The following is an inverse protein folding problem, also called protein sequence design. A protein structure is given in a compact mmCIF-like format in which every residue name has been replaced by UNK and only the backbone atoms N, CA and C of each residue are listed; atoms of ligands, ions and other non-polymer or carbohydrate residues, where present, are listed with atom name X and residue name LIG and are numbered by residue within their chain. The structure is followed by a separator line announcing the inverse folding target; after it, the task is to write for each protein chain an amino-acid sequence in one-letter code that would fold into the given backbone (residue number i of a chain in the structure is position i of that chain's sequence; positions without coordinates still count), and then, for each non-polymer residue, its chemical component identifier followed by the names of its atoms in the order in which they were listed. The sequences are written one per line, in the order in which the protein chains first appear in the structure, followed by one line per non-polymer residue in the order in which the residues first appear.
data_IF_426918963784
#
_entry.id   IF_426918963784
#
_cell.length_a   1.000
_cell.length_b   1.000
_cell.length_c   1.000
_cell.angle_alpha   90.00
_cell.angle_beta   90.00
_cell.angle_gamma   90.00
#
_symmetry.space_group_name_H-M   'P 1'
#
loop_
_entity.id
_entity.type
_entity.pdbx_description
1 polymer ?
#
# COMPACT_ATOMS: atom_id res chain seq x y z
N UNK A 1 -62.52 23.27 -66.94
CA UNK A 1 -61.11 23.26 -66.89
C UNK A 1 -60.87 23.00 -65.83
N UNK A 2 -59.97 21.83 -64.93
CA UNK A 2 -59.34 21.79 -63.58
C UNK A 2 -57.83 22.27 -64.12
N UNK A 3 -56.98 22.19 -62.67
CA UNK A 3 -55.76 22.06 -62.19
C UNK A 3 -55.47 22.94 -60.79
N UNK A 4 -55.76 22.47 -59.70
CA UNK A 4 -55.87 23.25 -58.25
C UNK A 4 -54.59 22.62 -58.42
N UNK A 5 -53.60 23.59 -57.97
CA UNK A 5 -51.80 23.87 -57.57
C UNK A 5 -51.33 24.03 -55.64
N UNK A 6 -51.60 22.37 -55.60
CA UNK A 6 -51.23 22.47 -53.86
C UNK A 6 -49.56 22.18 -53.33
N UNK A 7 -49.01 23.14 -53.19
CA UNK A 7 -48.12 22.98 -52.74
C UNK A 7 -47.64 22.58 -51.64
N UNK A 8 -46.89 21.46 -51.11
CA UNK A 8 -46.91 21.14 -50.31
C UNK A 8 -45.04 21.56 -49.45
N UNK A 9 -45.21 22.61 -49.29
CA UNK A 9 -43.71 22.75 -48.18
C UNK A 9 -43.22 21.75 -47.12
N UNK A 10 -42.18 21.29 -47.63
CA UNK A 10 -41.28 20.17 -46.54
C UNK A 10 -40.65 21.12 -44.99
N UNK A 11 -41.44 20.42 -44.00
CA UNK A 11 -40.72 21.10 -43.21
C UNK A 11 -39.68 20.28 -42.95
N UNK A 12 -38.26 21.12 -42.28
CA UNK A 12 -37.03 20.21 -41.99
C UNK A 12 -37.16 19.49 -40.70
N UNK A 13 -37.16 18.04 -40.27
CA UNK A 13 -36.91 17.19 -39.20
C UNK A 13 -35.99 17.90 -38.61
N UNK A 14 -36.41 18.53 -37.51
CA UNK A 14 -35.70 18.89 -35.55
C UNK A 14 -35.58 17.61 -35.12
N UNK A 15 -34.55 16.36 -35.46
CA UNK A 15 -33.75 15.72 -34.51
C UNK A 15 -32.78 15.66 -34.09
N UNK A 16 -32.02 16.62 -33.12
CA UNK A 16 -31.06 16.60 -32.81
C UNK A 16 -31.20 17.18 -31.19
N UNK A 17 -31.37 16.34 -30.36
CA UNK A 17 -30.94 16.72 -28.79
C UNK A 17 -31.26 15.33 -27.55
N UNK A 18 -30.80 14.32 -27.87
CA UNK A 18 -31.40 13.01 -26.99
C UNK A 18 -30.23 11.75 -26.95
N UNK A 19 -29.18 12.23 -27.16
CA UNK A 19 -28.31 10.80 -27.55
C UNK A 19 -26.84 11.48 -27.07
N UNK A 20 -26.54 12.58 -25.99
CA UNK A 20 -25.52 12.90 -25.22
C UNK A 20 -25.26 12.57 -23.39
N UNK A 21 -26.27 12.05 -23.17
CA UNK A 21 -26.32 11.79 -21.70
C UNK A 21 -26.18 10.22 -21.20
N UNK A 22 -25.89 9.23 -22.10
CA UNK A 22 -25.43 7.67 -22.03
C UNK A 22 -24.10 7.66 -22.45
N UNK A 23 -23.06 8.69 -22.79
CA UNK A 23 -21.39 8.67 -22.61
C UNK A 23 -21.11 9.02 -21.75
N UNK A 24 -21.54 9.34 -20.52
CA UNK A 24 -21.01 9.63 -19.40
C UNK A 24 -21.19 8.56 -18.00
N UNK A 25 -21.56 7.27 -18.45
CA UNK A 25 -21.96 6.23 -17.58
C UNK A 25 -20.43 5.56 -17.72
N UNK A 26 -19.56 6.39 -17.20
CA UNK A 26 -18.36 5.32 -16.35
C UNK A 26 -18.14 4.45 -17.03
N UNK A 27 -16.88 4.57 -17.86
CA UNK A 27 -15.85 3.54 -17.76
C UNK A 27 -15.49 2.84 -16.48
N UNK A 28 -16.18 2.08 -15.65
CA UNK A 28 -15.86 1.25 -14.86
C UNK A 28 -14.56 0.95 -14.93
N UNK A 29 -13.34 1.39 -14.37
CA UNK A 29 -12.08 0.82 -14.46
C UNK A 29 -12.36 -0.18 -13.54
N UNK A 30 -12.03 -1.59 -14.16
CA UNK A 30 -12.29 -2.69 -13.18
C UNK A 30 -11.33 -2.33 -12.35
N UNK A 31 -12.13 -2.22 -10.58
CA UNK A 31 -11.04 -2.66 -9.91
C UNK A 31 -10.40 -3.43 -9.93
N UNK A 32 -8.73 -3.08 -10.07
CA UNK A 32 -7.68 -4.04 -10.12
C UNK A 32 -7.42 -4.34 -8.70
N UNK A 33 -7.83 -5.42 -8.18
CA UNK A 33 -7.21 -6.15 -6.76
C UNK A 33 -5.88 -6.15 -7.44
N UNK A 34 -5.24 -5.40 -6.37
CA UNK A 34 -3.92 -5.31 -5.96
C UNK A 34 -3.14 -5.77 -4.58
N UNK A 35 -2.93 -7.14 -4.50
CA UNK A 35 -2.40 -7.78 -3.34
C UNK A 35 -0.77 -7.34 -3.78
N UNK A 36 -0.85 -5.85 -2.72
CA UNK A 36 0.96 -5.39 -2.68
C UNK A 36 1.85 -5.56 -1.39
N UNK A 37 3.04 -6.17 -1.76
CA UNK A 37 4.09 -6.56 -0.75
C UNK A 37 5.29 -5.59 -0.84
N UNK A 38 4.68 -5.07 0.31
CA UNK A 38 5.57 -3.76 0.75
C UNK A 38 7.08 -4.79 1.84
N UNK A 39 8.48 -4.30 1.89
CA UNK A 39 9.06 -4.92 1.92
C UNK A 39 10.12 -3.58 2.30
N UNK A 40 11.26 -3.62 3.23
CA UNK A 40 12.24 -2.45 3.78
C UNK A 40 13.42 -3.15 4.49
N UNK A 41 13.88 -2.31 4.84
CA UNK A 41 15.07 -2.66 6.33
C UNK A 41 14.63 -1.84 7.46
N UNK A 42 14.40 -2.35 8.68
CA UNK A 42 14.89 -1.76 9.78
C UNK A 42 16.18 -1.46 10.12
N UNK A 43 16.71 -0.44 10.60
CA UNK A 43 18.48 -0.43 11.28
C UNK A 43 18.02 0.23 12.81
N UNK A 44 18.79 -0.55 13.56
CA UNK A 44 19.15 0.08 15.14
C UNK A 44 19.83 1.01 15.13
N UNK A 45 19.62 2.34 15.60
CA UNK A 45 20.52 3.67 15.86
C UNK A 45 21.13 3.49 17.13
N UNK A 46 20.65 3.05 18.32
CA UNK A 46 20.89 3.47 19.66
C UNK A 46 20.86 1.85 19.84
N UNK A 47 22.21 1.60 20.74
CA UNK A 47 22.20 0.10 21.65
C UNK A 47 20.90 -0.31 22.29
N UNK A 48 20.30 -1.12 22.96
CA UNK A 48 19.24 -1.51 23.68
C UNK A 48 19.40 -2.78 24.44
N UNK A 49 20.16 -2.66 25.35
CA UNK A 49 20.56 -4.07 25.97
C UNK A 49 21.63 -4.81 25.73
N UNK A 50 21.43 -6.37 25.77
CA UNK A 50 21.96 -7.28 24.79
C UNK A 50 20.88 -7.33 23.60
N UNK A 51 19.90 -7.64 23.39
CA UNK A 51 19.04 -7.99 22.35
C UNK A 51 19.17 -7.11 21.09
N UNK A 52 19.27 -5.48 21.43
CA UNK A 52 19.82 -4.93 19.86
C UNK A 52 21.17 -4.45 20.16
N UNK A 53 21.80 -3.58 19.35
CA UNK A 53 23.31 -2.99 18.91
C UNK A 53 23.15 -2.09 17.78
N UNK A 54 23.80 -1.25 18.09
CA UNK A 54 23.85 0.07 16.82
C UNK A 54 24.13 -0.91 15.60
N UNK A 55 23.90 -0.70 14.37
CA UNK A 55 24.09 -1.09 13.45
C UNK A 55 23.14 -2.51 13.33
N UNK A 56 22.32 -3.05 13.86
CA UNK A 56 22.11 -4.13 13.19
C UNK A 56 20.62 -3.96 12.55
N UNK A 57 20.45 -4.84 11.73
CA UNK A 57 19.35 -4.65 10.64
C UNK A 57 18.43 -5.91 10.57
N UNK A 58 17.28 -5.74 10.58
CA UNK A 58 16.06 -6.75 10.29
C UNK A 58 15.10 -6.18 9.26
N UNK A 59 15.14 -6.70 7.82
CA UNK A 59 14.48 -7.37 6.78
C UNK A 59 12.92 -7.41 7.18
N UNK A 60 12.24 -6.72 6.57
CA UNK A 60 10.94 -6.59 6.71
C UNK A 60 9.83 -7.01 5.99
N UNK A 61 9.05 -7.75 5.78
CA UNK A 61 7.88 -7.75 4.71
C UNK A 61 6.54 -7.85 5.08
N UNK A 62 5.57 -7.10 4.87
CA UNK A 62 4.24 -7.26 4.38
C UNK A 62 3.24 -7.41 3.46
N UNK A 63 2.72 -8.28 3.30
CA UNK A 63 1.66 -8.60 2.02
C UNK A 63 -0.01 -8.45 2.43
N UNK A 64 -0.61 -7.35 1.43
CA UNK A 64 -2.28 -7.33 1.56
C UNK A 64 -2.51 -7.16 0.62
N UNK A 65 -4.04 -7.34 0.54
CA UNK A 65 -4.97 -7.17 -0.01
C UNK A 65 -5.44 -5.38 -0.28
N UNK A 66 -5.68 -4.59 -1.59
CA UNK A 66 -6.03 -3.34 -1.36
C UNK A 66 -7.47 -3.28 -1.28
N UNK A 67 -8.42 -4.05 -1.76
CA UNK A 67 -9.54 -4.31 -1.75
C UNK A 67 -10.49 -4.96 -0.58
N UNK A 68 -9.30 -4.94 0.61
CA UNK A 68 -9.72 -4.90 1.91
C UNK A 68 -10.84 -3.90 2.64
N UNK A 69 -12.03 -4.25 2.96
CA UNK A 69 -13.01 -3.32 3.13
C UNK A 69 -13.03 -3.14 4.13
N UNK A 70 -13.03 -1.48 4.70
CA UNK A 70 -12.84 -1.42 6.21
C UNK A 70 -14.00 -1.66 6.93
N UNK A 71 -13.57 -2.08 8.28
CA UNK A 71 -14.85 -2.29 9.19
C UNK A 71 -15.03 -1.49 10.30
N UNK A 72 -14.31 -0.26 10.62
CA UNK A 72 -14.77 0.64 11.23
C UNK A 72 -15.84 1.82 10.46
N UNK A 73 -16.13 2.28 11.98
CA UNK A 73 -17.82 2.88 11.14
C UNK A 73 -17.50 4.38 11.85
N UNK A 74 -15.95 5.15 12.47
CA UNK A 74 -15.66 5.90 12.53
C UNK A 74 -14.76 6.79 11.10
N UNK A 75 -14.86 7.71 11.15
CA UNK A 75 -14.59 8.57 9.63
C UNK A 75 -13.32 9.25 9.87
N UNK A 76 -12.45 8.95 10.70
CA UNK A 76 -10.91 9.56 10.98
C UNK A 76 -10.06 8.26 10.77
N UNK A 77 -10.73 7.13 10.71
CA UNK A 77 -9.72 5.83 10.67
C UNK A 77 -10.06 4.68 10.03
N UNK A 78 -9.73 4.25 8.66
CA UNK A 78 -10.25 3.32 8.63
C UNK A 78 -9.67 2.18 8.83
N UNK A 79 -9.87 0.98 9.21
CA UNK A 79 -9.60 -0.66 9.67
C UNK A 79 -9.66 -1.85 8.72
N UNK A 80 -8.66 -2.31 8.48
CA UNK A 80 -8.35 -3.45 7.50
C UNK A 80 -7.55 -4.81 8.06
N UNK A 81 -8.27 -5.11 9.67
CA UNK A 81 -7.10 -6.33 10.26
C UNK A 81 -7.39 -7.31 9.25
N UNK A 82 -8.17 -7.59 8.46
CA UNK A 82 -8.39 -8.68 8.04
C UNK A 82 -7.81 -9.23 6.53
N UNK A 83 -7.11 -7.86 6.34
CA UNK A 83 -6.23 -7.23 5.00
C UNK A 83 -4.90 -7.73 4.14
N UNK A 84 -4.38 -7.88 5.57
CA UNK A 84 -2.81 -8.57 5.75
C UNK A 84 -2.94 -10.11 5.76
N UNK A 85 -2.09 -10.47 4.65
CA UNK A 85 -2.13 -12.08 4.35
C UNK A 85 -1.03 -13.11 4.88
N UNK A 86 0.36 -11.54 5.01
CA UNK A 86 1.83 -12.49 5.26
C UNK A 86 2.42 -10.95 6.41
N UNK A 87 3.54 -11.41 6.95
CA UNK A 87 4.12 -10.74 8.08
C UNK A 87 5.56 -11.55 8.35
N UNK A 88 6.48 -10.83 7.56
CA UNK A 88 7.98 -11.63 7.90
C UNK A 88 8.93 -10.17 8.43
N UNK A 89 9.48 -10.83 9.89
CA UNK A 89 11.09 -9.91 10.27
C UNK A 89 12.23 -11.20 10.12
N UNK A 90 12.94 -11.01 9.29
CA UNK A 90 14.67 -11.46 9.48
C UNK A 90 15.52 -10.68 9.94
N UNK A 91 16.15 -11.17 10.77
CA UNK A 91 17.77 -10.53 11.35
C UNK A 91 18.84 -10.51 10.63
N UNK A 92 19.31 -9.53 10.49
CA UNK A 92 20.72 -9.46 9.49
C UNK A 92 21.73 -10.50 9.85
N UNK A 93 22.68 -11.33 9.09
CA UNK A 93 23.29 -12.28 9.16
C UNK A 93 24.55 -11.25 9.81
N UNK A 94 24.78 -10.38 10.06
CA UNK A 94 25.82 -9.08 10.13
C UNK A 94 25.14 -8.98 11.72
N UNK A 95 24.76 -9.11 12.30
CA UNK A 95 23.88 -8.72 13.95
C UNK A 95 24.80 -9.12 14.72
N UNK A 96 25.01 -8.24 15.79
CA UNK A 96 25.80 -8.40 17.04
C UNK A 96 24.82 -8.65 18.00
N UNK A 97 23.73 -8.36 18.01
CA UNK A 97 22.68 -7.97 19.41
C UNK A 97 21.93 -9.55 19.16
N UNK A 98 21.59 -9.88 20.28
CA UNK A 98 21.13 -11.48 20.64
C UNK A 98 19.90 -11.67 20.21
N UNK A 99 18.79 -10.45 19.85
CA UNK A 99 17.36 -11.00 19.21
C UNK A 99 17.75 -11.06 18.37
N UNK A 100 16.87 -12.47 17.81
CA UNK A 100 16.28 -13.10 16.80
C UNK A 100 14.92 -13.80 16.12
N UNK A 101 14.11 -13.21 15.80
CA UNK A 101 13.06 -13.64 15.11
C UNK A 101 12.60 -14.84 14.16
N UNK A 102 14.02 -15.56 14.08
CA UNK A 102 13.57 -16.51 13.01
C UNK A 102 13.05 -17.64 13.56
N UNK A 103 13.03 -17.88 15.54
CA UNK A 103 12.10 -19.17 15.41
C UNK A 103 10.22 -18.63 15.73
N UNK A 104 9.87 -17.50 15.51
CA UNK A 104 8.53 -16.79 15.88
C UNK A 104 7.73 -16.87 14.58
N UNK A 105 6.25 -16.87 15.11
CA UNK A 105 5.36 -16.27 14.28
C UNK A 105 4.59 -15.55 14.33
N UNK A 106 4.22 -14.50 13.33
CA UNK A 106 3.15 -13.54 13.15
C UNK A 106 1.88 -13.50 13.19
N UNK A 107 0.93 -13.39 14.04
CA UNK A 107 -0.44 -13.44 13.78
C UNK A 107 -1.19 -12.41 12.67
N UNK A 108 -1.26 -12.64 11.39
CA UNK A 108 -1.19 -11.90 10.35
C UNK A 108 -2.72 -12.11 9.89
N UNK A 109 -3.92 -12.62 10.58
CA UNK A 109 -5.09 -12.71 9.67
C UNK A 109 -6.49 -13.06 11.00
N UNK A 110 -6.43 -12.47 11.36
CA UNK A 110 -6.25 -10.78 11.80
C UNK A 110 -4.87 -10.45 12.03
N UNK A 111 -4.64 -9.04 11.98
CA UNK A 111 -3.13 -8.86 12.54
C UNK A 111 -4.34 -7.76 13.42
N UNK A 112 -3.24 -7.68 14.65
CA UNK A 112 -3.99 -6.53 15.63
C UNK A 112 -4.01 -4.99 15.44
N UNK A 113 -3.39 -4.68 14.50
CA UNK A 113 -4.20 -3.52 14.15
C UNK A 113 -3.53 -3.33 12.21
N UNK A 114 -3.66 -2.93 11.19
CA UNK A 114 -3.98 -2.21 10.07
C UNK A 114 -4.75 -1.04 9.72
N UNK A 115 -4.17 -0.13 10.18
CA UNK A 115 -5.37 1.10 10.04
C UNK A 115 -4.81 2.17 9.13
N UNK A 116 -5.82 2.85 7.90
CA UNK A 116 -5.33 4.56 7.47
C UNK A 116 -6.13 5.36 8.05
N UNK A 117 -5.20 5.79 9.00
CA UNK A 117 -5.76 7.70 9.14
C UNK A 117 -5.65 8.60 8.46
N UNK A 118 -6.85 8.77 8.31
CA UNK A 118 -7.32 9.86 7.31
C UNK A 118 -7.04 11.74 7.90
N UNK A 119 -7.16 11.50 9.53
CA UNK A 119 -6.60 12.70 10.27
C UNK A 119 -4.99 13.08 10.32
N UNK A 120 -4.16 11.97 9.89
CA UNK A 120 -2.76 12.02 10.20
C UNK A 120 -2.26 11.34 9.01
N UNK A 121 -2.56 10.97 7.78
CA UNK A 121 -2.39 10.71 6.69
C UNK A 121 -1.36 9.45 6.79
N UNK A 122 -1.84 8.93 7.43
CA UNK A 122 -0.93 7.57 8.13
C UNK A 122 -1.32 6.30 7.55
N UNK A 123 -0.50 4.93 7.05
CA UNK A 123 -0.73 3.87 7.40
C UNK A 123 -0.49 3.02 8.59
N UNK A 124 -0.82 2.85 9.65
CA UNK A 124 -0.27 1.74 10.56
C UNK A 124 -0.24 0.16 10.29
N UNK A 125 0.49 -0.59 10.61
CA UNK A 125 0.43 -2.16 10.73
C UNK A 125 1.09 -2.57 11.88
N UNK A 126 0.49 -3.22 12.55
CA UNK A 126 1.17 -3.98 14.33
C UNK A 126 0.90 -5.55 14.13
N UNK A 127 1.51 -5.98 13.34
CA UNK A 127 2.05 -7.63 13.56
C UNK A 127 2.11 -7.72 14.88
N UNK A 128 1.16 -8.73 15.56
CA UNK A 128 1.50 -8.98 16.99
C UNK A 128 2.07 -10.57 17.14
N UNK A 129 3.32 -10.42 17.55
CA UNK A 129 3.93 -12.14 18.12
C UNK A 129 2.75 -12.87 18.52
N UNK A 130 3.01 -13.94 17.64
CA UNK A 130 2.39 -15.38 18.01
C UNK A 130 3.29 -16.12 19.18
N UNK A 131 3.47 -17.30 18.84
CA UNK A 131 4.51 -18.01 19.54
C UNK A 131 5.82 -18.30 18.88
N UNK A 132 6.76 -18.26 20.05
CA UNK A 132 7.90 -18.70 19.36
C UNK A 132 9.45 -17.31 19.75
N UNK A 133 8.59 -16.42 19.56
CA UNK A 133 9.99 -15.09 19.84
C UNK A 133 10.73 -14.96 21.27
N UNK A 134 11.74 -14.91 21.02
CA UNK A 134 12.78 -14.78 22.44
C UNK A 134 12.58 -13.46 22.97
N UNK A 135 12.13 -13.38 24.16
CA UNK A 135 12.29 -12.23 25.08
C UNK A 135 13.36 -11.20 24.35
N UNK A 136 12.87 -9.56 24.50
CA UNK A 136 13.67 -8.60 24.16
C UNK A 136 14.46 -8.20 25.54
N UNK A 137 15.39 -8.68 26.04
CA UNK A 137 16.60 -8.10 27.07
C UNK A 137 15.01 -8.21 28.51
N UNK A 138 15.20 -9.53 28.42
CA UNK A 138 14.27 -10.74 29.43
C UNK A 138 13.18 -10.39 29.52
N UNK A 139 12.11 -9.21 28.82
CA UNK A 139 10.71 -9.01 28.59
C UNK A 139 9.96 -9.84 27.58
N UNK A 140 9.40 -10.56 27.46
CA UNK A 140 8.21 -10.85 26.29
C UNK A 140 8.41 -10.28 25.26
N UNK A 141 8.59 -10.82 23.74
CA UNK A 141 8.04 -10.01 22.88
C UNK A 141 6.56 -9.85 22.50
N UNK A 142 6.22 -8.53 22.17
CA UNK A 142 4.78 -8.23 22.13
C UNK A 142 4.31 -8.41 20.35
N UNK A 143 5.51 -7.02 19.74
CA UNK A 143 4.89 -7.28 18.49
C UNK A 143 5.88 -6.46 17.45
N UNK A 144 5.41 -5.85 16.01
CA UNK A 144 6.59 -4.70 15.54
C UNK A 144 5.48 -4.00 15.20
N UNK A 145 5.35 -3.14 15.01
CA UNK A 145 4.79 -1.76 14.63
C UNK A 145 5.48 -0.85 13.30
N UNK A 146 4.60 -0.99 12.31
CA UNK A 146 5.14 -0.25 11.26
C UNK A 146 4.26 1.45 11.09
N UNK A 147 4.66 2.17 10.21
CA UNK A 147 4.20 3.51 10.47
C UNK A 147 4.43 4.17 9.39
N UNK A 148 3.76 4.40 8.01
CA UNK A 148 3.86 5.34 7.31
C UNK A 148 3.07 6.81 7.02
N UNK A 149 3.92 8.10 7.14
CA UNK A 149 3.36 9.08 6.83
C UNK A 149 3.19 9.40 5.69
N UNK A 150 2.01 9.70 4.91
CA UNK A 150 2.24 10.40 3.85
C UNK A 150 1.27 11.99 3.60
N UNK A 151 1.51 12.72 5.31
CA UNK A 151 1.18 13.92 4.87
C UNK A 151 1.92 15.13 4.22
N UNK A 152 1.35 15.66 3.43
CA UNK A 152 1.78 16.87 2.09
C UNK A 152 2.24 15.92 1.06
N UNK A 153 2.12 14.67 0.85
CA UNK A 153 2.00 13.73 -0.21
C UNK A 153 1.08 13.59 -0.58
N UNK A 154 0.10 12.91 0.02
CA UNK A 154 -1.99 12.51 -0.17
C UNK A 154 -2.23 12.85 1.00
N UNK A 155 -3.72 12.88 1.15
CA UNK A 155 -4.77 13.15 1.98
C UNK A 155 -5.55 12.02 1.67
N UNK A 156 -5.88 11.50 3.05
CA UNK A 156 -6.64 10.23 2.85
C UNK A 156 -7.85 10.55 3.29
N UNK A 157 -9.30 9.87 2.77
CA UNK A 157 -10.19 10.28 3.04
C UNK A 157 -11.56 8.71 3.27
N UNK A 158 -11.45 9.20 4.85
CA UNK A 158 -12.46 7.65 5.27
C UNK A 158 -13.83 8.81 5.37
N UNK A 159 -14.79 7.77 4.76
CA UNK A 159 -16.40 8.35 4.89
C UNK A 159 -16.89 7.47 5.83
N UNK A 160 -16.46 6.15 7.20
CA UNK A 160 -16.56 5.35 7.64
C UNK A 160 -16.53 3.72 7.13
N UNK A 161 -17.73 3.00 7.26
CA UNK A 161 -16.70 1.85 7.20
C UNK A 161 -17.61 1.05 5.74
N UNK A 162 -16.89 0.22 4.98
CA UNK A 162 -17.33 -0.02 3.04
C UNK A 162 -16.66 0.63 2.24
N UNK A 163 -16.00 1.12 2.45
CA UNK A 163 -14.50 1.49 1.40
C UNK A 163 -13.51 0.65 2.02
N UNK A 164 -12.77 0.48 0.27
CA UNK A 164 -12.01 -0.28 -0.01
C UNK A 164 -10.57 0.43 0.87
N UNK A 165 -9.71 -0.26 0.72
CA UNK A 165 -8.11 0.36 1.31
C UNK A 165 -7.34 1.82 -0.22
N UNK A 166 -7.96 1.22 -1.23
CA UNK A 166 -7.53 1.89 -2.32
C UNK A 166 -8.64 2.96 -2.51
N UNK A 167 -9.64 3.01 -1.59
CA UNK A 167 -10.59 4.19 -1.93
C UNK A 167 -10.50 5.13 -0.67
N UNK A 168 -10.10 4.48 0.50
CA UNK A 168 -9.42 5.34 1.19
C UNK A 168 -8.06 6.54 1.05
N UNK A 169 -7.29 5.50 0.27
CA UNK A 169 -5.83 6.17 0.03
C UNK A 169 -5.99 6.97 -0.78
N UNK A 170 -7.17 6.77 -2.08
CA UNK A 170 -7.09 7.34 -3.53
C UNK A 170 -6.57 7.21 -4.44
N UNK A 171 -5.58 5.78 -4.54
CA UNK A 171 -4.78 5.38 -5.54
C UNK A 171 -4.71 3.87 -5.15
N UNK A 172 -4.55 3.03 -5.95
CA UNK A 172 -4.42 1.74 -6.01
C UNK A 172 -3.07 1.16 -7.29
N UNK A 173 -2.02 0.61 -7.07
CA UNK A 173 -1.58 0.51 -5.57
C UNK A 173 -1.03 1.29 -4.68
N UNK A 174 -0.78 1.96 -3.21
CA UNK A 174 -0.46 3.01 -2.93
C UNK A 174 1.14 2.77 -3.13
N UNK A 175 2.17 4.11 -3.62
CA UNK A 175 3.46 3.91 -3.43
C UNK A 175 4.20 3.87 -2.29
N UNK A 176 4.76 2.91 -0.83
CA UNK A 176 5.27 3.33 0.38
C UNK A 176 6.57 4.07 0.19
N UNK A 177 7.29 3.71 -0.62
CA UNK A 177 8.41 4.70 -0.84
C UNK A 177 8.32 5.59 -0.72
N UNK A 178 6.93 6.47 -1.52
CA UNK A 178 6.52 7.81 -1.20
C UNK A 178 6.55 8.53 -0.10
N UNK A 179 6.33 7.62 1.03
CA UNK A 179 5.97 8.11 2.41
C UNK A 179 6.73 9.18 3.11
N UNK A 180 6.68 10.25 3.19
CA UNK A 180 7.10 11.77 3.90
C UNK A 180 8.04 11.02 5.33
N UNK A 181 7.28 10.41 6.10
CA UNK A 181 7.92 9.79 7.28
C UNK A 181 7.75 8.55 6.88
N UNK A 182 8.46 7.76 8.03
CA UNK A 182 8.83 6.36 8.23
C UNK A 182 9.11 5.63 9.52
N UNK A 183 8.43 5.34 10.06
CA UNK A 183 8.99 5.17 11.86
C UNK A 183 8.33 3.32 11.82
N UNK A 184 9.24 2.63 12.85
CA UNK A 184 9.37 1.47 13.35
C UNK A 184 9.52 0.95 14.59
N UNK A 185 8.55 -0.12 15.20
CA UNK A 185 8.97 -0.14 16.55
C UNK A 185 8.95 -1.79 16.40
N UNK A 186 9.86 -1.97 17.45
CA UNK A 186 10.02 -4.11 17.83
C UNK A 186 9.78 -4.03 19.46
N UNK A 187 8.76 -4.17 19.83
CA UNK A 187 8.22 -3.95 21.00
C UNK A 187 8.38 -5.41 21.92
N UNK A 188 8.65 -4.99 23.30
CA UNK A 188 8.00 -5.93 24.57
C UNK A 188 7.11 -5.31 24.94
N UNK A 189 6.42 -6.61 26.14
CA UNK A 189 5.23 -6.30 26.98
C UNK A 189 5.26 -4.70 27.35
N UNK A 190 6.12 -4.53 27.76
CA UNK A 190 6.60 -3.04 28.18
C UNK A 190 6.11 -1.92 27.33
N UNK A 191 5.98 -2.50 26.15
CA UNK A 191 5.93 -1.21 25.00
C UNK A 191 7.37 -0.80 24.58
N UNK A 192 8.27 -1.10 25.52
CA UNK A 192 9.65 -0.32 24.94
C UNK A 192 10.10 -1.10 23.75
N UNK A 193 10.62 -0.15 22.81
CA UNK A 193 11.12 -0.63 21.67
C UNK A 193 13.03 0.23 21.41
N UNK A 194 13.41 -0.63 21.35
CA UNK A 194 15.24 0.17 20.82
C UNK A 194 14.40 1.23 19.74
N UNK A 195 15.46 2.40 19.39
CA UNK A 195 16.09 3.56 18.92
C UNK A 195 16.13 3.33 17.70
N UNK A 196 14.70 2.97 16.31
CA UNK A 196 15.05 2.17 15.20
C UNK A 196 15.03 3.42 14.22
N UNK A 197 15.24 3.33 12.93
CA UNK A 197 15.21 3.70 11.34
C UNK A 197 14.27 2.59 10.52
N UNK A 198 13.95 3.25 9.58
CA UNK A 198 13.09 2.40 8.59
C UNK A 198 13.40 3.12 7.30
N UNK A 199 13.63 2.00 6.45
CA UNK A 199 13.58 2.49 4.79
C UNK A 199 12.79 1.22 4.16
N UNK A 200 12.12 2.11 2.81
CA UNK A 200 11.21 1.56 1.74
C UNK A 200 11.79 0.69 0.89
N UNK A 201 11.99 -0.59 0.27
CA UNK A 201 12.54 -0.73 -0.99
C UNK A 201 11.54 -1.56 -1.15
N UNK A 202 11.37 -0.79 -2.97
CA UNK A 202 10.51 -0.70 -4.21
C UNK A 202 10.57 -2.27 -4.31
N UNK A 203 9.50 -2.37 -4.56
CA UNK A 203 9.50 -3.84 -4.88
C UNK A 203 10.19 -4.76 -6.07
N UNK A 204 10.95 -6.04 -6.18
CA UNK A 204 11.72 -5.65 -7.03
C UNK A 204 11.33 -5.66 -8.33
N UNK A 205 10.02 -6.06 -8.96
CA UNK A 205 9.46 -6.22 -9.88
C UNK A 205 9.27 -5.09 -10.39
N UNK A 206 9.08 -3.91 -9.93
CA UNK A 206 8.91 -2.22 -10.72
C UNK A 206 10.45 -2.04 -11.39
N UNK A 207 12.13 -2.85 -10.58
CA UNK A 207 12.86 -2.45 -11.58
C UNK A 207 12.96 -3.36 -12.46
N UNK A 208 12.37 -4.42 -12.51
CA UNK A 208 12.61 -5.48 -14.17
C UNK A 208 11.65 -4.65 -14.82
N UNK A 209 10.61 -4.46 -14.63
CA UNK A 209 9.85 -3.39 -15.51
C UNK A 209 10.54 -2.51 -15.98
N UNK A 210 11.11 -1.64 -15.75
CA UNK A 210 12.07 -0.71 -15.69
C UNK A 210 12.54 -0.74 -16.47
N UNK A 211 13.58 -1.95 -16.51
CA UNK A 211 14.58 -2.19 -17.41
C UNK A 211 14.54 -3.20 -18.56
N UNK A 212 13.45 -3.53 -18.41
CA UNK A 212 12.57 -4.68 -19.54
C UNK A 212 11.85 -3.34 -20.65
N UNK A 213 11.34 -2.25 -20.05
CA UNK A 213 10.84 -1.23 -20.65
C UNK A 213 12.22 -0.75 -22.10
N UNK A 214 13.30 -0.45 -20.92
CA UNK A 214 14.54 0.77 -21.53
C UNK A 214 14.66 -0.62 -22.71
N UNK A 215 14.53 -2.05 -22.05
CA UNK A 215 15.78 -2.91 -23.15
C UNK A 215 14.82 -2.49 -24.40
N UNK A 216 13.42 -3.21 -24.30
CA UNK A 216 12.47 -3.12 -25.42
C UNK A 216 12.53 -1.81 -26.17
N UNK A 217 12.33 -0.57 -25.84
CA UNK A 217 12.37 0.69 -26.09
C UNK A 217 13.53 1.13 -27.02
N UNK A 218 15.20 0.50 -26.44
CA UNK A 218 16.34 0.71 -27.55
C UNK A 218 16.37 -0.14 -28.68
N UNK A 219 15.86 -0.95 -28.29
CA UNK A 219 15.90 -2.39 -29.50
C UNK A 219 15.10 -2.43 -30.24
N UNK A 220 13.78 -1.83 -30.52
CA UNK A 220 12.48 -1.01 -31.14
C UNK A 220 13.25 0.15 -31.66
N UNK A 221 13.85 1.30 -31.10
CA UNK A 221 14.57 2.33 -32.04
C UNK A 221 15.74 2.16 -32.96
N UNK A 222 16.45 0.87 -32.20
CA UNK A 222 17.60 0.27 -33.02
C UNK A 222 17.37 0.11 -34.74
N UNK A 223 16.01 -0.57 -34.36
CA UNK A 223 15.53 -1.32 -35.41
C UNK A 223 15.00 -0.30 -36.39
N UNK A 224 14.86 0.71 -36.08
CA UNK A 224 14.17 1.38 -37.18
C UNK A 224 15.22 2.14 -37.55
N UNK A 225 16.41 2.47 -36.82
CA UNK A 225 17.44 3.07 -37.76
C UNK A 225 18.13 2.33 -39.02
N UNK A 226 18.00 0.88 -38.47
CA UNK A 226 18.38 0.13 -39.82
C UNK A 226 17.72 -0.04 -41.14
N UNK A 227 16.36 0.67 -40.86
CA UNK A 227 15.53 0.43 -41.99
C UNK A 227 14.89 1.93 -42.74
N UNK A 228 15.60 2.79 -42.24
CA UNK A 228 16.14 4.76 -42.39
C UNK A 228 17.42 4.75 -43.46
#
# INVERSE_FOLDING_TARGET
MKRSTVSFARLPRVVLSLGAAALLSSLSVPAHSAIITVGGLITVTADDGASFKTGDTFSYSFTFDDQTVDTATETFNARFNAGVSAFSLTRGGANVGTWDPAAGTFAVAPVGNFIAGANSDSVTIQATGGSGFPAINGQPFFDVGLTFGFSGVRDFVDTGSGQTFAQVVGVSPLDFATASSKFAEIRNTNFDSPVLTMTVVPEPSTYCMALAGMACGGYSMLRRRKRA
#
